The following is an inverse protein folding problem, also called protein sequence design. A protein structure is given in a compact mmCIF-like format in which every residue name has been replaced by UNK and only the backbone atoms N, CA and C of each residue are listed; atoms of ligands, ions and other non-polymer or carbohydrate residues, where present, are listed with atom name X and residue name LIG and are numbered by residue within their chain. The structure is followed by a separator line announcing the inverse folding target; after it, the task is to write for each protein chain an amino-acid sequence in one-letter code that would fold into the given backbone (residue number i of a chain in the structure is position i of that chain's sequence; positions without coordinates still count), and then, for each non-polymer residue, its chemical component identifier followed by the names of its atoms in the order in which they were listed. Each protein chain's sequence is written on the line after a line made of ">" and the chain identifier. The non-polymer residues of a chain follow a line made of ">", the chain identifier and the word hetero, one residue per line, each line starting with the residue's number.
data_IF_217567452941
#
_entry.id   IF_217567452941
#
_cell.length_a   1.000
_cell.length_b   1.000
_cell.length_c   1.000
_cell.angle_alpha   90.00
_cell.angle_beta   90.00
_cell.angle_gamma   90.00
#
_symmetry.space_group_name_H-M   'P 1'
#
loop_
_entity.id
_entity.type
_entity.pdbx_description
1 polymer ?
#
# COMPACT_ATOMS: atom_id res chain seq x y z
N UNK A 1 -4.10 3.82 20.97
CA UNK A 1 -3.75 2.83 19.43
C UNK A 1 -2.57 3.88 19.28
N UNK A 2 -1.22 3.11 19.35
CA UNK A 2 -0.06 4.07 19.36
C UNK A 2 0.61 3.46 17.99
N UNK A 3 0.52 3.97 17.05
CA UNK A 3 0.91 4.06 15.47
C UNK A 3 1.72 5.03 15.55
N UNK A 4 3.10 5.13 15.59
CA UNK A 4 3.67 6.08 15.55
C UNK A 4 4.25 6.55 14.38
N UNK A 5 3.67 7.81 14.16
CA UNK A 5 3.91 8.75 13.04
C UNK A 5 5.35 9.07 12.90
N UNK A 6 6.17 8.72 12.35
CA UNK A 6 7.73 9.44 11.71
C UNK A 6 7.08 10.31 10.37
N UNK A 7 6.77 11.60 10.90
CA UNK A 7 6.29 12.56 10.11
C UNK A 7 5.29 12.26 9.13
N UNK A 8 4.21 12.62 9.80
CA UNK A 8 2.97 12.73 8.98
C UNK A 8 2.36 12.61 7.44
N UNK A 9 2.65 11.68 6.85
CA UNK A 9 1.93 11.52 5.63
C UNK A 9 2.68 11.71 4.59
N UNK A 10 3.86 11.43 4.37
CA UNK A 10 4.71 11.17 3.21
C UNK A 10 5.51 10.03 3.15
N UNK A 11 6.07 9.10 4.07
CA UNK A 11 7.35 7.99 3.76
C UNK A 11 6.40 6.60 3.84
N UNK A 12 4.63 6.69 4.62
CA UNK A 12 3.98 5.33 4.83
C UNK A 12 4.15 5.25 6.23
N UNK A 13 3.52 5.01 6.58
CA UNK A 13 2.86 4.14 8.21
C UNK A 13 3.08 2.33 8.03
N UNK A 14 3.66 1.80 8.75
CA UNK A 14 3.77 -0.21 8.91
C UNK A 14 2.64 0.75 10.25
N UNK A 15 1.57 -0.74 9.76
CA UNK A 15 0.35 -0.98 10.78
C UNK A 15 1.22 -1.64 11.79
N UNK A 16 0.60 -1.15 13.04
CA UNK A 16 0.91 -2.20 13.93
C UNK A 16 -0.44 -2.69 14.94
N UNK A 17 -1.48 -2.15 15.14
CA UNK A 17 -2.70 -1.79 15.22
C UNK A 17 -3.48 -2.06 14.33
N UNK A 18 -4.57 -2.76 14.44
CA UNK A 18 -5.82 -2.55 13.51
C UNK A 18 -6.58 -1.30 13.32
N UNK A 19 -7.06 -0.77 12.27
CA UNK A 19 -7.37 0.82 11.76
C UNK A 19 -8.67 0.78 11.06
N UNK A 20 -9.14 1.62 11.35
CA UNK A 20 -10.89 1.88 10.57
C UNK A 20 -10.40 2.94 9.06
N UNK A 21 -11.52 2.98 8.17
CA UNK A 21 -11.45 3.90 7.53
C UNK A 21 -11.18 5.00 7.54
N UNK A 22 -11.77 5.46 8.38
CA UNK A 22 -11.47 7.08 8.95
C UNK A 22 -10.50 7.39 9.31
N UNK A 23 -9.77 6.27 10.40
CA UNK A 23 -8.41 6.65 10.35
C UNK A 23 -7.52 7.07 9.22
N UNK A 24 -7.49 6.18 8.05
CA UNK A 24 -7.13 5.76 6.74
C UNK A 24 -7.27 7.37 5.95
N UNK A 25 -8.40 7.52 6.36
CA UNK A 25 -8.77 9.12 5.67
C UNK A 25 -8.13 10.68 6.39
N UNK A 26 -7.24 10.12 7.56
CA UNK A 26 -6.39 11.32 7.73
C UNK A 26 -5.46 11.04 7.29
N UNK A 27 -4.66 10.03 6.96
CA UNK A 27 -3.72 9.89 6.21
C UNK A 27 -3.47 10.81 4.56
N UNK A 28 -4.55 11.02 4.15
CA UNK A 28 -4.54 11.61 3.16
C UNK A 28 -4.61 12.92 2.82
N UNK A 29 -3.68 13.94 2.29
CA UNK A 29 -3.89 15.37 2.17
C UNK A 29 -5.00 16.47 1.83
N UNK A 30 -5.50 17.07 2.24
CA UNK A 30 -6.87 17.69 1.70
C UNK A 30 -6.97 17.68 0.21
N UNK A 31 -6.16 17.43 -0.64
CA UNK A 31 -6.00 17.34 -2.31
C UNK A 31 -6.05 16.18 -2.69
N UNK A 32 -6.63 15.26 -2.50
CA UNK A 32 -6.31 13.68 -2.29
C UNK A 32 -7.13 12.78 -1.59
N UNK A 33 -8.49 13.02 -1.26
CA UNK A 33 -9.25 13.08 0.27
C UNK A 33 -10.23 11.54 -0.78
N UNK A 34 -9.64 11.21 -2.10
CA UNK A 34 -10.46 9.98 -2.28
C UNK A 34 -10.20 8.68 -2.31
N UNK A 35 -8.99 8.34 -1.65
CA UNK A 35 -7.95 7.29 -1.81
C UNK A 35 -6.85 7.20 -0.36
N UNK A 36 -6.00 6.00 -0.26
CA UNK A 36 -4.95 5.98 0.59
C UNK A 36 -4.37 4.75 -0.11
N UNK A 37 -2.71 5.23 -0.24
CA UNK A 37 -1.84 3.91 -1.19
C UNK A 37 -1.80 2.96 -0.17
N UNK A 38 -1.96 1.80 -0.64
CA UNK A 38 -1.17 0.63 0.66
C UNK A 38 0.11 -0.02 -0.30
N UNK A 39 1.10 -0.82 1.06
CA UNK A 39 2.06 -1.76 0.63
C UNK A 39 2.00 -2.53 1.28
N UNK A 40 1.98 -3.95 0.64
CA UNK A 40 1.68 -5.26 1.05
C UNK A 40 3.33 -6.02 1.44
N UNK A 41 3.66 -6.84 2.43
CA UNK A 41 4.10 -7.97 2.38
C UNK A 41 3.30 -9.41 3.02
N UNK A 42 2.91 -10.04 1.49
CA UNK A 42 2.50 -11.58 1.98
C UNK A 42 3.03 -12.29 2.36
N UNK A 43 4.59 -12.59 2.90
CA UNK A 43 5.57 -12.81 3.39
C UNK A 43 5.39 -12.79 4.88
N UNK A 44 4.89 -11.95 5.38
CA UNK A 44 5.34 -11.09 7.01
C UNK A 44 4.21 -10.50 7.36
N UNK A 45 3.32 -10.79 6.52
CA UNK A 45 1.62 -10.28 6.65
C UNK A 45 1.96 -8.69 7.33
N UNK A 46 2.65 -8.16 7.14
CA UNK A 46 3.03 -6.38 6.67
C UNK A 46 2.32 -5.57 6.16
N UNK A 47 1.57 -4.43 6.71
CA UNK A 47 1.00 -3.21 5.96
C UNK A 47 1.21 -1.88 5.73
N UNK A 48 1.84 -1.28 5.06
CA UNK A 48 1.69 -0.02 5.04
C UNK A 48 0.73 0.88 4.31
N UNK A 49 0.64 2.04 5.07
CA UNK A 49 -0.20 2.57 4.30
C UNK A 49 0.05 4.49 4.28
N UNK A 50 -0.15 5.08 3.09
CA UNK A 50 -0.01 6.23 3.05
C UNK A 50 0.36 7.01 1.55
N UNK A 51 0.85 7.99 1.55
CA UNK A 51 0.50 8.75 0.21
C UNK A 51 1.84 8.36 -0.30
N UNK A 52 2.80 8.85 -0.20
CA UNK A 52 4.75 8.05 -0.58
C UNK A 52 4.93 6.97 -0.11
N UNK A 53 4.17 6.02 0.18
CA UNK A 53 4.24 4.59 0.88
C UNK A 53 5.58 3.70 -0.25
N UNK A 54 5.71 4.40 -1.50
CA UNK A 54 6.45 3.23 -2.53
C UNK A 54 7.98 3.71 -2.57
N UNK A 55 8.54 4.15 -1.76
CA UNK A 55 10.63 4.59 -2.20
C UNK A 55 10.69 4.02 -0.78
N UNK A 56 10.41 4.25 0.32
CA UNK A 56 10.75 4.20 1.63
C UNK A 56 10.62 2.72 2.47
N UNK A 57 9.50 1.64 2.09
CA UNK A 57 8.81 0.93 2.52
C UNK A 57 10.21 -0.49 2.84
N UNK A 58 10.98 -0.18 1.58
CA UNK A 58 11.35 -1.94 1.57
C UNK A 58 12.38 -2.19 2.61
N UNK A 59 13.16 -1.15 3.22
CA UNK A 59 14.18 -1.27 4.55
C UNK A 59 13.06 -2.32 5.38
N UNK A 60 12.18 -1.90 5.86
CA UNK A 60 11.37 -2.23 7.11
C UNK A 60 10.14 -3.08 6.69
N UNK A 61 9.46 -3.32 5.28
CA UNK A 61 8.40 -4.24 5.14
C UNK A 61 9.48 -5.48 4.06
N UNK A 62 10.60 -5.82 3.86
CA UNK A 62 11.04 -6.86 2.83
C UNK A 62 11.88 -6.01 1.60
N UNK A 63 12.38 -7.07 0.74
CA UNK A 63 12.63 -6.59 -0.31
C UNK A 63 11.87 -6.60 -1.08
N UNK A 64 11.79 -5.72 -2.46
CA UNK A 64 10.80 -5.20 -2.96
C UNK A 64 10.30 -5.84 -4.12
N UNK A 65 10.66 -6.58 -4.48
CA UNK A 65 9.95 -8.02 -5.53
C UNK A 65 8.80 -8.83 -4.39
N UNK A 66 9.24 -8.50 -2.99
CA UNK A 66 8.02 -9.37 -2.57
C UNK A 66 6.90 -8.28 -1.94
N UNK A 67 7.07 -6.94 -2.61
CA UNK A 67 6.21 -6.09 -2.25
C UNK A 67 5.06 -5.89 -3.22
N UNK A 68 3.85 -5.71 -2.82
CA UNK A 68 2.31 -5.69 -3.53
C UNK A 68 1.82 -3.83 -3.07
N UNK A 69 1.28 -3.60 -4.30
CA UNK A 69 0.57 -2.28 -3.91
C UNK A 69 -0.48 -1.56 -4.56
N UNK A 70 -1.30 -0.86 -3.69
CA UNK A 70 -2.46 -0.30 -4.36
C UNK A 70 -2.86 1.02 -3.77
N UNK A 71 -4.22 0.75 -4.48
CA UNK A 71 -4.93 2.35 -3.85
C UNK A 71 -6.63 1.38 -2.91
N UNK A 72 -6.95 1.96 -1.32
CA UNK A 72 -8.23 1.98 -0.97
C UNK A 72 -9.09 3.19 -0.72
N UNK A 73 -10.14 3.49 -1.68
CA UNK A 73 -10.52 4.34 -2.11
C UNK A 73 -11.75 4.31 -0.80
N UNK A 74 -12.32 5.59 -0.27
CA UNK A 74 -12.64 6.00 0.68
C UNK A 74 -14.36 5.96 0.70
N UNK A 75 -15.14 6.25 -0.54
CA UNK A 75 -16.38 6.25 -1.23
C UNK A 75 -17.21 4.95 -0.83
N UNK A 76 -16.55 4.27 -1.58
CA UNK A 76 -17.01 2.53 -1.58
C UNK A 76 -16.66 2.16 -0.92
N UNK A 77 -15.30 2.15 -0.40
CA UNK A 77 -14.13 1.05 -0.11
C UNK A 77 -13.63 0.25 -0.83
N UNK A 78 -13.93 0.46 -2.46
CA UNK A 78 -12.97 -0.57 -3.25
C UNK A 78 -11.62 -0.34 -3.33
N UNK A 79 -10.70 -1.52 -3.46
CA UNK A 79 -9.76 -1.83 -3.59
C UNK A 79 -9.19 -1.92 -4.73
N UNK A 80 -8.55 -0.61 -5.20
CA UNK A 80 -7.43 -0.86 -7.09
C UNK A 80 -6.01 -1.68 -6.87
N UNK A 81 -6.04 -2.52 -7.13
CA UNK A 81 -4.77 -3.34 -7.37
C UNK A 81 -3.34 -2.22 -8.88
N UNK A 82 -3.67 -1.32 -9.00
CA UNK A 82 -2.78 -0.79 -10.15
C UNK A 82 -1.56 -0.03 -9.00
N UNK A 83 -0.69 -0.37 -9.40
CA UNK A 83 0.68 0.37 -8.54
C UNK A 83 1.66 0.24 -9.50
N UNK A 84 2.89 1.29 -9.71
CA UNK A 84 3.75 1.16 -10.15
C UNK A 84 5.20 -0.03 -9.40
N UNK A 85 4.60 0.04 -8.05
CA UNK A 85 5.20 -0.89 -7.21
C UNK A 85 5.04 -2.62 -7.87
N UNK A 86 3.99 -2.83 -8.61
CA UNK A 86 3.50 -4.17 -8.68
C UNK A 86 4.59 -4.05 -10.44
N UNK A 87 4.81 -3.55 -10.93
CA UNK A 87 6.36 -3.63 -12.22
C UNK A 87 7.00 -4.60 -11.24
N UNK A 88 7.24 -5.75 -12.02
CA UNK A 88 8.61 -6.17 -11.10
C UNK A 88 10.15 -5.47 -12.37
N UNK A 89 11.24 -5.58 -11.03
CA UNK A 89 12.22 -4.11 -11.43
C UNK A 89 12.76 -5.23 -12.64
N UNK A 90 12.59 -4.43 -13.79
CA UNK A 90 13.37 -4.62 -14.92
C UNK A 90 15.13 -4.56 -15.02
N UNK A 91 15.60 -5.72 -14.69
CA UNK A 91 17.07 -5.54 -14.33
C UNK A 91 18.14 -4.96 -14.99
N UNK A 92 17.70 -4.62 -16.17
CA UNK A 92 18.70 -4.72 -17.21
C UNK A 92 18.17 -3.57 -18.54
N UNK A 93 17.08 -2.33 -18.10
CA UNK A 93 17.25 -1.75 -18.77
C UNK A 93 16.57 -0.04 -17.50
N UNK A 94 17.29 0.47 -17.35
CA UNK A 94 17.26 2.10 -17.00
C UNK A 94 16.08 2.97 -17.77
N UNK A 95 15.25 2.47 -18.10
CA UNK A 95 14.02 2.50 -18.75
C UNK A 95 12.97 3.03 -17.57
N UNK A 96 12.76 4.33 -16.94
CA UNK A 96 11.52 5.29 -16.39
C UNK A 96 10.91 4.76 -17.32
N UNK A 97 9.89 3.79 -16.96
CA UNK A 97 8.48 3.81 -17.81
C UNK A 97 7.36 3.49 -16.95
N UNK A 98 6.96 4.88 -16.43
CA UNK A 98 6.20 5.31 -15.90
C UNK A 98 4.61 4.75 -15.82
N UNK A 99 4.64 3.33 -16.11
CA UNK A 99 3.16 2.79 -16.59
C UNK A 99 2.95 1.85 -15.15
N UNK A 100 1.93 2.03 -14.88
CA UNK A 100 1.81 1.55 -13.54
C UNK A 100 1.09 -0.32 -14.08
N UNK A 101 1.21 -1.11 -13.34
CA UNK A 101 0.98 -2.42 -13.53
C UNK A 101 -0.28 -3.01 -12.80
N UNK A 102 -1.34 -3.66 -13.44
CA UNK A 102 -2.33 -3.77 -12.49
C UNK A 102 -2.02 -5.18 -11.57
N UNK A 103 -2.41 -5.83 -10.62
CA UNK A 103 -2.36 -7.06 -10.40
C UNK A 103 -3.53 -8.02 -10.59
N UNK A 104 -3.80 -8.80 -12.22
CA UNK A 104 -4.70 -9.12 -12.61
C UNK A 104 -4.96 -10.42 -12.04
N UNK A 105 -3.68 -11.81 -11.36
CA UNK A 105 -4.12 -13.11 -10.88
C UNK A 105 -4.94 -12.91 -9.44
N UNK A 106 -6.61 -13.67 -9.87
CA UNK A 106 -6.90 -13.29 -8.59
C UNK A 106 -6.66 -14.44 -7.49
N UNK A 107 -5.97 -15.13 -7.79
CA UNK A 107 -5.50 -15.93 -6.22
C UNK A 107 -4.82 -14.68 -5.65
N UNK A 108 -4.04 -14.14 -6.52
CA UNK A 108 -2.87 -13.22 -5.54
C UNK A 108 -3.45 -12.13 -5.12
N UNK A 109 -5.11 -11.12 -5.74
CA UNK A 109 -5.74 -10.46 -5.43
C UNK A 109 -6.44 -10.75 -3.86
N UNK A 110 -6.77 -11.95 -4.10
CA UNK A 110 -7.75 -12.64 -2.68
C UNK A 110 -6.45 -12.48 -1.97
N UNK A 111 -5.24 -12.82 -1.29
CA UNK A 111 -4.05 -13.22 -0.67
C UNK A 111 -4.10 -12.05 -0.32
N UNK A 112 -3.67 -10.57 -1.02
CA UNK A 112 -3.48 -9.25 -0.80
C UNK A 112 -4.88 -8.75 0.42
N UNK A 113 -6.10 -9.35 -0.31
CA UNK A 113 -7.23 -8.55 0.57
C UNK A 113 -7.58 -9.78 1.55
N UNK A 114 -6.97 -10.60 1.76
CA UNK A 114 -6.77 -11.54 3.49
C UNK A 114 -6.02 -10.53 4.26
N UNK A 115 -4.66 -10.46 3.80
CA UNK A 115 -3.57 -9.48 4.56
C UNK A 115 -4.92 -8.43 5.10
N UNK A 116 -4.95 -7.54 4.08
CA UNK A 116 -4.88 -6.17 4.15
C UNK A 116 -6.87 -6.23 4.91
N UNK A 117 -7.54 -7.24 4.86
CA UNK A 117 -8.90 -7.53 5.75
C UNK A 117 -8.46 -7.99 7.28
N UNK A 118 -7.06 -8.04 7.16
CA UNK A 118 -6.30 -8.31 9.12
C UNK A 118 -5.81 -7.34 9.78
N UNK A 119 -5.93 -6.09 8.99
CA UNK A 119 -5.10 -4.53 9.47
C UNK A 119 -5.82 -3.72 9.21
N UNK A 120 -6.99 -3.86 8.14
CA UNK A 120 -8.03 -2.59 7.72
C UNK A 120 -9.44 -3.02 8.33
N UNK A 121 -10.50 -2.61 9.33
CA UNK A 121 -11.45 -2.84 9.14
C UNK A 121 -12.25 -1.76 8.14
N UNK A 122 -12.63 -2.52 7.16
CA UNK A 122 -13.74 -1.91 6.34
C UNK A 122 -14.67 -1.53 6.78
#
# INVERSE_FOLDING_TARGET
>A
MNNVSTEAGKLGIILTDNVNMDWLKQLSPRHFDDYVKFVVNLKTNKVSVGMQVHRNCAEEMGPEDELLGGNIFFDDSHIEYESTLNVKPNMEIGSWGETPRVIADQDLIQKVDNVLKAWVVL
#
